data_IF_755055070605
#
_entry.id   IF_755055070605
#
_cell.length_a   1.000
_cell.length_b   1.000
_cell.length_c   1.000
_cell.angle_alpha   90.00
_cell.angle_beta   90.00
_cell.angle_gamma   90.00
#
_symmetry.space_group_name_H-M   'P 1'
#
loop_
_entity.id
_entity.type
_entity.pdbx_description
1 polymer ?
#
# COMPACT_ATOMS: atom_id res chain seq x y z
N UNK A 1 -10.75 -47.59 63.11
CA UNK A 1 -9.85 -47.41 61.92
C UNK A 1 -10.57 -46.04 61.01
N UNK A 2 -9.44 -45.15 61.17
CA UNK A 2 -9.82 -44.15 60.09
C UNK A 2 -9.95 -43.93 59.02
N UNK A 3 -11.17 -43.30 57.74
CA UNK A 3 -10.83 -43.36 56.35
C UNK A 3 -10.13 -41.96 55.97
N UNK A 4 -8.91 -41.84 55.30
CA UNK A 4 -8.53 -41.11 54.78
C UNK A 4 -7.93 -41.00 53.53
N UNK A 5 -8.70 -41.21 52.48
CA UNK A 5 -8.34 -41.24 51.04
C UNK A 5 -9.15 -40.37 49.92
N UNK A 6 -9.60 -39.28 50.43
CA UNK A 6 -10.51 -38.06 49.38
C UNK A 6 -10.19 -36.45 49.87
N UNK A 7 -8.57 -36.64 49.48
CA UNK A 7 -7.66 -34.70 49.50
C UNK A 7 -6.85 -35.12 48.69
N UNK A 8 -7.01 -34.89 47.55
CA UNK A 8 -5.89 -34.23 46.60
C UNK A 8 -6.32 -34.40 45.00
N UNK A 9 -7.25 -33.85 44.41
CA UNK A 9 -7.97 -33.87 43.32
C UNK A 9 -8.37 -32.18 43.18
N UNK A 10 -7.88 -31.21 43.45
CA UNK A 10 -9.20 -29.89 43.46
C UNK A 10 -7.59 -28.92 43.29
N UNK A 11 -6.60 -28.79 42.71
CA UNK A 11 -6.02 -27.74 42.49
C UNK A 11 -4.81 -27.74 41.27
N UNK A 12 -5.32 -28.38 40.34
CA UNK A 12 -5.18 -28.18 38.64
C UNK A 12 -5.83 -27.61 37.78
N UNK A 13 -7.26 -26.62 38.05
CA UNK A 13 -8.37 -25.96 37.50
C UNK A 13 -7.83 -24.50 37.37
N UNK A 14 -7.21 -24.10 38.74
CA UNK A 14 -7.16 -22.51 38.30
C UNK A 14 -6.26 -22.08 37.95
N UNK A 15 -5.39 -22.64 37.47
CA UNK A 15 -4.44 -22.21 37.02
C UNK A 15 -3.76 -21.83 35.16
N UNK A 16 -5.57 -21.84 34.72
CA UNK A 16 -5.87 -21.58 33.12
C UNK A 16 -6.87 -20.21 33.12
N UNK A 17 -7.25 -19.79 34.26
CA UNK A 17 -7.95 -18.55 34.46
C UNK A 17 -7.77 -17.40 34.60
N UNK A 18 -6.16 -17.45 34.11
CA UNK A 18 -5.02 -15.98 34.09
C UNK A 18 -3.88 -15.88 32.92
N UNK A 19 -4.22 -16.45 32.23
CA UNK A 19 -4.59 -16.44 30.26
C UNK A 19 -5.90 -15.40 30.48
N UNK A 20 -5.35 -14.39 30.40
CA UNK A 20 -5.78 -13.16 29.88
C UNK A 20 -6.54 -13.01 28.87
N UNK A 21 -7.93 -13.04 28.25
CA UNK A 21 -8.38 -13.56 26.84
C UNK A 21 -8.02 -12.60 26.42
N UNK A 22 -7.17 -11.30 26.59
CA UNK A 22 -6.55 -10.46 25.34
C UNK A 22 -4.72 -11.01 25.39
N UNK A 23 -4.32 -12.12 26.23
CA UNK A 23 -3.57 -12.28 25.49
C UNK A 23 -3.64 -13.75 24.19
N UNK A 24 -4.47 -14.10 24.71
CA UNK A 24 -5.00 -15.19 23.84
C UNK A 24 -5.43 -14.83 22.33
N UNK A 25 -5.95 -13.12 22.28
CA UNK A 25 -6.07 -12.73 21.29
C UNK A 25 -4.88 -12.16 19.93
N UNK A 26 -4.51 -11.95 21.07
CA UNK A 26 -2.92 -11.58 20.40
C UNK A 26 -1.94 -12.60 19.71
N UNK A 27 -2.61 -14.09 20.30
CA UNK A 27 -1.74 -14.88 19.45
C UNK A 27 -2.28 -15.71 18.29
N UNK A 28 -3.71 -14.97 17.94
CA UNK A 28 -4.29 -15.23 17.07
C UNK A 28 -4.27 -14.43 15.67
N UNK A 29 -2.87 -13.19 15.95
CA UNK A 29 -2.53 -11.97 14.75
C UNK A 29 -2.00 -13.14 13.91
N UNK A 30 -2.80 -12.35 12.62
CA UNK A 30 -2.23 -12.78 10.87
C UNK A 30 -1.61 -12.04 10.76
N UNK A 31 -0.17 -12.48 10.40
CA UNK A 31 0.53 -11.29 9.56
C UNK A 31 0.84 -11.50 8.25
N UNK A 32 0.38 -10.24 7.04
CA UNK A 32 0.68 -11.02 5.75
C UNK A 32 1.52 -9.42 5.45
N UNK A 33 2.26 -10.44 4.22
CA UNK A 33 3.54 -9.24 3.19
C UNK A 33 2.11 -9.47 2.59
N UNK A 34 1.73 -8.30 1.82
CA UNK A 34 1.94 -8.01 0.09
C UNK A 34 1.55 -7.16 -0.32
N UNK A 35 0.94 -6.86 -1.86
CA UNK A 35 0.99 -5.73 -2.53
C UNK A 35 -0.33 -5.25 -3.21
N UNK A 36 -0.69 -4.20 -3.07
CA UNK A 36 -1.60 -3.64 -4.00
C UNK A 36 -1.02 -2.89 -5.25
N UNK A 37 -1.19 -3.16 -6.51
CA UNK A 37 -0.81 -2.17 -7.60
C UNK A 37 -2.09 -2.15 -8.33
N UNK A 38 -1.79 -0.96 -8.95
CA UNK A 38 -2.42 0.05 -9.98
C UNK A 38 -2.05 0.82 -11.05
N UNK A 39 -2.59 0.93 -12.31
CA UNK A 39 -1.99 1.18 -13.13
C UNK A 39 -2.83 2.44 -14.03
N UNK A 40 -2.13 3.71 -14.36
CA UNK A 40 -2.84 4.87 -14.27
C UNK A 40 -1.83 5.10 -16.07
N UNK A 41 -2.97 5.42 -17.00
CA UNK A 41 -2.78 5.64 -18.62
C UNK A 41 -2.65 7.04 -18.23
N UNK A 42 -1.51 7.64 -18.67
CA UNK A 42 -0.89 9.02 -18.88
C UNK A 42 -0.97 9.27 -20.54
N UNK A 43 -1.37 10.61 -20.67
CA UNK A 43 -1.13 11.07 -22.06
C UNK A 43 -1.36 12.74 -21.90
N UNK A 44 0.19 13.00 -22.27
CA UNK A 44 0.71 14.35 -22.38
C UNK A 44 0.27 14.96 -23.79
N UNK A 45 -0.71 15.85 -23.85
CA UNK A 45 -0.85 16.14 -25.30
C UNK A 45 0.76 17.75 -25.10
N UNK A 46 1.11 17.62 -26.69
CA UNK A 46 2.39 18.51 -26.77
C UNK A 46 1.70 19.92 -26.54
N UNK A 47 0.18 20.58 -27.15
CA UNK A 47 -0.70 21.46 -26.60
C UNK A 47 -0.75 22.28 -25.11
N UNK A 48 -0.76 21.07 -24.40
CA UNK A 48 -0.48 21.58 -22.50
C UNK A 48 0.28 21.03 -21.60
N UNK A 49 1.48 20.42 -22.34
CA UNK A 49 2.55 19.72 -21.86
C UNK A 49 2.23 19.39 -20.34
N UNK A 50 1.51 18.91 -19.59
CA UNK A 50 0.92 18.15 -18.75
C UNK A 50 -0.13 17.18 -18.54
N UNK A 51 -0.28 16.62 -17.87
CA UNK A 51 -1.21 15.85 -16.98
C UNK A 51 -1.93 16.12 -15.63
N UNK A 52 -2.65 15.26 -15.41
CA UNK A 52 -3.50 15.26 -13.84
C UNK A 52 -4.65 14.71 -14.14
N UNK A 53 -4.51 13.57 -12.98
CA UNK A 53 -5.57 12.70 -12.53
C UNK A 53 -5.50 12.21 -11.02
N UNK A 54 -6.56 11.54 -10.36
CA UNK A 54 -6.64 11.01 -9.09
C UNK A 54 -7.20 9.80 -9.23
N UNK A 55 -6.69 8.73 -8.66
CA UNK A 55 -7.14 7.81 -8.87
C UNK A 55 -7.39 6.94 -7.14
N UNK A 56 -7.93 5.90 -6.61
CA UNK A 56 -8.60 5.56 -5.55
C UNK A 56 -7.88 4.20 -5.35
N UNK A 57 -7.35 3.86 -4.59
CA UNK A 57 -6.21 2.83 -4.10
C UNK A 57 -7.10 2.12 -2.83
N UNK A 58 -7.66 1.04 -3.03
CA UNK A 58 -8.29 0.42 -2.19
C UNK A 58 -7.59 -1.07 -1.75
N UNK A 59 -7.68 -1.22 -0.19
CA UNK A 59 -7.44 -2.39 0.47
C UNK A 59 -8.63 -3.45 0.27
N UNK A 60 -9.69 -3.22 -0.64
CA UNK A 60 -10.59 -4.63 -0.82
C UNK A 60 -10.31 -5.05 -2.18
N UNK A 61 -9.27 -5.48 -2.08
CA UNK A 61 -9.00 -6.53 -2.74
C UNK A 61 -8.57 -7.70 -2.68
N UNK A 62 -8.93 -8.68 -3.68
CA UNK A 62 -9.37 -10.29 -3.96
C UNK A 62 -8.41 -10.75 -2.36
N UNK A 63 -7.02 -10.61 -2.14
CA UNK A 63 -6.20 -11.04 -0.98
C UNK A 63 -6.62 -10.68 0.25
N UNK A 64 -6.71 -9.14 0.41
CA UNK A 64 -7.41 -8.80 2.10
C UNK A 64 -9.07 -8.68 2.15
N UNK A 65 -9.64 -8.89 1.36
CA UNK A 65 -11.22 -8.82 1.82
C UNK A 65 -11.55 -9.51 2.55
N UNK A 66 -11.11 -10.76 2.80
CA UNK A 66 -11.10 -11.50 4.39
C UNK A 66 -10.88 -10.98 5.23
N UNK A 67 -10.12 -9.99 5.48
CA UNK A 67 -9.65 -9.62 6.50
C UNK A 67 -10.43 -8.39 6.72
N UNK A 68 -11.00 -7.52 6.16
CA UNK A 68 -10.80 -5.96 5.68
C UNK A 68 -11.55 -5.37 6.71
N UNK A 69 -12.32 -6.46 7.27
CA UNK A 69 -13.11 -5.48 8.85
C UNK A 69 -12.22 -5.95 10.07
N UNK A 70 -11.35 -6.63 9.89
CA UNK A 70 -10.46 -7.67 11.04
C UNK A 70 -8.88 -7.17 11.23
N UNK A 71 -8.77 -5.79 10.53
CA UNK A 71 -7.14 -5.17 10.03
C UNK A 71 -7.34 -4.40 11.74
N UNK A 72 -5.66 -5.14 12.10
CA UNK A 72 -4.99 -4.12 13.27
C UNK A 72 -3.99 -3.25 13.33
N UNK A 73 -3.35 -3.55 11.90
CA UNK A 73 -2.65 -2.51 11.37
C UNK A 73 -2.36 -2.98 10.09
N UNK A 74 -1.96 -1.81 9.39
CA UNK A 74 -1.53 -1.51 7.85
C UNK A 74 -0.07 -0.80 7.37
N UNK A 75 1.10 -1.24 7.72
CA UNK A 75 2.02 -0.44 7.14
C UNK A 75 2.47 -0.26 5.35
N UNK A 76 2.73 0.73 5.10
CA UNK A 76 3.33 0.92 3.56
C UNK A 76 4.94 0.71 4.01
N UNK A 77 5.33 -0.37 3.45
CA UNK A 77 6.71 -0.24 3.73
C UNK A 77 7.35 0.22 2.46
N UNK A 78 7.08 0.61 1.56
CA UNK A 78 7.61 1.08 0.25
C UNK A 78 6.49 1.13 -1.09
N UNK A 79 6.77 2.22 -1.91
CA UNK A 79 6.08 2.43 -2.72
C UNK A 79 6.88 2.57 -4.18
N UNK A 80 6.23 1.85 -4.88
CA UNK A 80 7.66 1.50 -6.50
C UNK A 80 6.77 1.78 -7.41
N UNK A 81 7.10 3.39 -8.37
CA UNK A 81 6.16 3.54 -9.37
C UNK A 81 7.36 3.58 -10.32
N UNK A 82 6.47 2.52 -11.85
CA UNK A 82 7.27 2.46 -13.21
C UNK A 82 6.56 2.83 -13.82
N UNK A 83 7.47 3.68 -15.11
CA UNK A 83 7.14 3.55 -16.01
C UNK A 83 7.09 3.10 -17.41
N UNK A 84 5.60 2.66 -17.86
CA UNK A 84 5.44 0.98 -18.33
C UNK A 84 4.87 1.65 -19.86
N UNK A 85 5.01 0.85 -21.29
CA UNK A 85 4.58 0.90 -22.10
C UNK A 85 4.78 1.95 -23.21
N UNK A 86 5.53 3.02 -22.39
CA UNK A 86 6.01 4.34 -23.37
C UNK A 86 5.51 4.13 -24.60
N UNK A 87 5.25 5.42 -25.52
CA UNK A 87 5.25 5.79 -26.46
C UNK A 87 5.50 7.21 -26.77
N UNK A 88 7.07 7.63 -28.05
CA UNK A 88 7.12 8.49 -28.48
C UNK A 88 8.24 7.90 -29.37
N UNK A 89 8.18 9.15 -29.95
CA UNK A 89 8.82 8.88 -31.38
C UNK A 89 10.32 9.69 -31.14
N UNK A 90 10.15 10.99 -29.96
CA UNK A 90 11.47 11.42 -29.96
C UNK A 90 12.13 11.31 -28.27
N UNK A 91 12.76 11.80 -28.22
CA UNK A 91 13.79 12.39 -26.74
C UNK A 91 13.03 13.23 -26.16
N UNK A 92 12.12 12.52 -24.45
CA UNK A 92 11.55 13.49 -23.87
C UNK A 92 12.02 13.89 -22.44
N UNK A 93 12.07 14.69 -22.02
CA UNK A 93 12.09 15.13 -20.70
C UNK A 93 10.80 15.53 -20.07
N UNK A 94 10.86 15.19 -18.43
CA UNK A 94 9.97 15.73 -17.86
C UNK A 94 9.77 15.38 -16.29
N UNK A 95 8.56 15.94 -16.07
CA UNK A 95 8.88 15.39 -14.17
C UNK A 95 7.06 14.79 -13.71
N UNK A 96 7.13 13.67 -13.09
CA UNK A 96 6.09 13.66 -12.03
C UNK A 96 5.90 13.54 -10.92
N UNK A 97 5.05 14.08 -10.17
CA UNK A 97 4.55 14.60 -8.82
C UNK A 97 3.20 13.09 -8.43
N UNK A 98 3.87 12.61 -7.65
CA UNK A 98 2.74 11.84 -6.28
C UNK A 98 2.50 12.68 -5.59
N UNK A 99 0.99 12.79 -5.14
CA UNK A 99 0.44 12.93 -3.88
C UNK A 99 -0.64 12.87 -3.00
N UNK A 100 -1.24 12.42 -2.11
CA UNK A 100 -2.21 12.35 -1.07
C UNK A 100 -2.53 13.27 -0.22
N UNK A 101 -4.12 13.40 -0.66
CA UNK A 101 -5.01 15.13 0.23
C UNK A 101 -4.43 16.22 -0.23
N UNK A 102 -3.36 16.14 -1.42
CA UNK A 102 -3.19 17.39 -2.26
C UNK A 102 -1.45 17.51 -1.34
N UNK A 103 -1.01 16.64 -0.46
CA UNK A 103 0.47 16.84 -0.19
C UNK A 103 1.30 15.85 -0.98
N UNK A 104 2.31 16.39 -1.87
CA UNK A 104 3.16 15.28 -2.32
C UNK A 104 4.41 14.76 -1.81
N UNK A 105 4.57 13.14 -2.41
CA UNK A 105 5.62 12.64 -1.60
C UNK A 105 6.28 11.65 -2.49
N UNK A 106 5.91 12.02 -4.02
CA UNK A 106 7.04 12.01 -4.80
C UNK A 106 7.25 12.90 -5.59
N UNK A 107 8.13 13.07 -5.92
CA UNK A 107 8.67 14.35 -7.04
C UNK A 107 9.78 13.98 -7.95
N UNK A 108 9.79 13.85 -8.93
CA UNK A 108 10.86 12.74 -9.77
C UNK A 108 10.88 13.62 -11.22
N UNK A 109 11.94 13.83 -11.57
CA UNK A 109 12.64 13.81 -12.95
C UNK A 109 12.86 12.89 -13.80
N UNK A 110 12.00 13.05 -15.13
CA UNK A 110 12.32 11.69 -16.02
C UNK A 110 12.81 11.95 -17.47
N UNK A 111 13.32 11.21 -18.09
CA UNK A 111 13.66 11.56 -19.69
C UNK A 111 13.73 10.08 -20.24
N UNK A 112 12.35 10.24 -21.09
CA UNK A 112 12.42 8.70 -21.88
C UNK A 112 13.21 9.00 -23.53
N UNK A 113 13.69 7.97 -23.93
CA UNK A 113 14.56 8.00 -25.30
C UNK A 113 13.20 7.39 -26.38
N UNK A 114 13.64 8.10 -27.83
CA UNK A 114 12.82 7.37 -28.48
C UNK A 114 12.78 5.84 -28.60
N UNK A 115 11.61 5.44 -29.17
CA UNK A 115 11.41 3.63 -29.14
C UNK A 115 11.99 2.72 -27.41
N UNK A 116 11.97 3.76 -26.24
CA UNK A 116 12.23 3.21 -24.80
C UNK A 116 10.56 3.19 -24.70
N UNK A 117 10.14 1.40 -24.11
CA UNK A 117 9.12 1.10 -24.00
C UNK A 117 8.99 1.28 -21.89
N UNK A 118 9.77 1.36 -21.53
CA UNK A 118 10.22 0.65 -19.89
C UNK A 118 11.37 1.96 -19.22
N UNK A 119 10.94 2.59 -17.83
CA UNK A 119 11.56 3.72 -17.64
C UNK A 119 12.36 3.19 -16.21
N UNK A 120 13.39 3.56 -15.88
CA UNK A 120 13.58 3.46 -14.16
C UNK A 120 12.30 3.78 -13.00
N UNK A 121 12.15 2.56 -12.10
CA UNK A 121 11.31 2.45 -11.34
C UNK A 121 11.84 3.59 -9.88
N UNK A 122 11.27 4.15 -9.81
CA UNK A 122 11.32 5.11 -8.57
C UNK A 122 10.64 4.58 -7.48
N UNK A 123 11.50 4.68 -6.67
CA UNK A 123 11.14 4.41 -5.31
C UNK A 123 10.78 5.46 -3.84
N UNK A 124 9.32 5.35 -3.52
CA UNK A 124 9.06 6.53 -2.27
C UNK A 124 10.02 5.96 -1.04
N UNK A 125 10.23 6.68 -0.73
CA UNK A 125 11.52 6.76 0.72
C UNK A 125 10.91 7.46 1.94
N UNK A 126 9.80 8.83 1.67
CA UNK A 126 9.06 9.62 2.65
C UNK A 126 8.36 8.29 3.81
N UNK A 127 9.08 8.27 4.69
CA UNK A 127 8.43 7.37 5.88
C UNK A 127 7.06 7.93 6.56
N UNK A 128 7.14 9.44 6.63
CA UNK A 128 6.17 10.14 7.17
C UNK A 128 4.89 10.31 5.94
N UNK A 129 5.13 10.11 4.78
CA UNK A 129 3.90 9.86 3.88
C UNK A 129 3.57 8.46 3.82
N UNK A 130 4.48 7.50 4.21
CA UNK A 130 3.83 5.89 3.75
C UNK A 130 3.18 5.73 5.08
N UNK A 131 3.50 6.07 6.29
CA UNK A 131 2.78 6.03 7.53
C UNK A 131 1.76 6.99 7.55
N UNK A 132 1.53 7.79 7.03
CA UNK A 132 0.20 8.70 6.98
C UNK A 132 -0.51 7.79 6.23
N UNK A 133 -0.60 7.55 5.43
CA UNK A 133 -1.30 6.53 4.08
C UNK A 133 -1.35 5.21 4.89
N UNK A 134 -0.40 4.69 5.43
CA UNK A 134 -0.96 3.17 5.57
C UNK A 134 -1.76 3.11 6.98
N UNK A 135 -1.95 4.80 7.85
CA UNK A 135 -3.20 4.95 8.36
C UNK A 135 -4.44 5.13 8.31
N UNK A 136 -4.57 5.82 7.29
CA UNK A 136 -5.56 5.81 6.37
C UNK A 136 -6.25 4.72 5.21
N UNK A 137 -5.55 3.59 5.08
CA UNK A 137 -5.95 2.34 4.71
C UNK A 137 -6.14 1.87 5.63
N UNK A 138 -5.51 1.54 6.95
CA UNK A 138 -6.14 0.64 7.79
C UNK A 138 -7.46 1.71 8.34
N UNK A 139 -8.26 2.76 8.29
CA UNK A 139 -9.15 3.44 9.23
C UNK A 139 -9.74 3.61 7.69
N UNK A 140 -9.85 3.82 6.82
CA UNK A 140 -11.10 3.99 5.45
C UNK A 140 -10.91 3.40 4.58
N UNK A 141 -9.96 1.91 4.40
CA UNK A 141 -9.65 1.02 3.25
C UNK A 141 -9.69 1.49 1.93
N UNK A 142 -8.90 2.90 2.21
CA UNK A 142 -8.63 3.30 0.63
C UNK A 142 -7.94 4.17 0.75
N UNK A 143 -7.16 4.99 -0.31
CA UNK A 143 -6.51 6.02 0.11
C UNK A 143 -6.86 7.02 -1.71
N UNK A 144 -6.43 8.01 -1.27
CA UNK A 144 -6.89 8.94 -3.18
C UNK A 144 -5.43 9.66 -3.73
N UNK A 145 -4.88 9.05 -4.64
CA UNK A 145 -3.10 9.14 -5.09
C UNK A 145 -3.83 10.17 -6.23
N UNK A 146 -3.01 11.27 -5.60
CA UNK A 146 -3.13 12.41 -7.26
C UNK A 146 -1.59 12.36 -7.79
N UNK A 147 -2.28 11.67 -8.94
CA UNK A 147 -0.58 11.74 -10.37
C UNK A 147 -0.76 13.25 -10.86
N UNK A 148 0.71 13.87 -10.96
CA UNK A 148 0.49 15.04 -11.52
C UNK A 148 1.51 14.98 -12.44
N UNK A 149 1.74 15.10 -13.98
CA UNK A 149 2.62 15.40 -14.60
C UNK A 149 3.37 15.84 -15.41
N UNK A 150 4.27 16.55 -16.10
CA UNK A 150 4.80 17.52 -17.18
C UNK A 150 6.52 17.24 -18.37
N UNK A 151 5.63 17.23 -19.30
CA UNK A 151 6.94 16.65 -20.50
C UNK A 151 6.79 18.13 -21.31
N UNK A 152 8.24 18.51 -21.71
CA UNK A 152 8.52 19.18 -22.97
C UNK A 152 8.48 17.62 -24.04
N UNK A 153 7.26 17.72 -24.83
CA UNK A 153 7.15 17.20 -25.98
C UNK A 153 6.46 18.00 -26.80
N UNK A 154 7.05 17.47 -28.34
CA UNK A 154 6.14 17.86 -29.33
C UNK A 154 5.33 17.30 -30.04
N UNK A 155 5.40 15.65 -29.68
CA UNK A 155 3.97 14.99 -30.19
C UNK A 155 3.39 14.62 -28.74
N UNK A 156 2.35 14.00 -28.83
CA UNK A 156 1.56 13.47 -28.06
C UNK A 156 2.68 12.59 -27.02
N UNK A 157 2.98 12.38 -25.82
CA UNK A 157 3.33 11.39 -25.16
C UNK A 157 2.40 10.29 -24.34
N UNK A 158 2.36 9.07 -24.62
CA UNK A 158 1.46 8.08 -24.02
C UNK A 158 2.72 7.33 -22.90
N UNK A 159 2.05 6.99 -21.99
CA UNK A 159 2.85 5.99 -21.00
C UNK A 159 1.71 5.47 -19.73
N UNK A 160 2.29 4.08 -19.34
CA UNK A 160 1.41 3.44 -18.31
C UNK A 160 2.29 4.01 -17.03
N UNK A 161 1.82 4.43 -15.94
CA UNK A 161 2.55 4.78 -14.20
C UNK A 161 2.06 3.48 -13.48
N UNK A 162 2.45 2.54 -13.90
CA UNK A 162 2.37 1.18 -12.51
C UNK A 162 3.03 1.23 -11.26
N UNK A 163 2.18 1.59 -10.52
CA UNK A 163 2.22 1.75 -9.00
C UNK A 163 2.54 0.81 -7.88
N UNK A 164 2.75 0.40 -7.31
CA UNK A 164 3.38 -0.56 -6.43
C UNK A 164 3.32 -0.41 -5.13
N UNK A 165 2.20 -0.87 -3.83
CA UNK A 165 2.45 -0.75 -2.42
C UNK A 165 2.37 -1.99 -2.12
N UNK A 166 3.98 -1.73 -1.39
CA UNK A 166 4.01 -2.93 -0.24
C UNK A 166 3.28 -2.96 1.04
N UNK A 167 2.92 -3.72 1.59
CA UNK A 167 2.43 -3.61 2.97
C UNK A 167 2.65 -5.01 3.63
N UNK A 168 2.74 -4.35 4.81
CA UNK A 168 2.35 -5.63 5.76
C UNK A 168 1.41 -5.16 6.61
N UNK A 169 0.45 -6.31 6.71
CA UNK A 169 -0.80 -6.12 7.45
C UNK A 169 -0.72 -6.90 8.62
N UNK A 170 -1.42 -6.82 9.13
CA UNK A 170 -1.89 -7.51 10.62
C UNK A 170 -3.40 -7.42 10.77
N UNK A 171 -3.66 -9.20 10.84
CA UNK A 171 -5.23 -8.72 11.31
C UNK A 171 -5.65 -9.63 12.25
N UNK A 172 -6.43 -9.44 12.85
CA UNK A 172 -7.39 -10.48 14.39
C UNK A 172 -8.31 -11.40 13.87
N UNK A 173 -8.83 -12.80 13.39
CA UNK A 173 -10.00 -13.46 12.90
C UNK A 173 -10.96 -13.18 14.02
N UNK A 174 -10.12 -13.33 15.56
CA UNK A 174 -10.88 -13.22 16.50
C UNK A 174 -11.75 -12.15 16.88
N UNK A 175 -11.32 -10.45 16.60
CA UNK A 175 -11.93 -9.92 16.69
C UNK A 175 -13.06 -9.50 16.10
#
# INVERSE_FOLDING_TARGET
MKNTLFKSFGALFISLSLLSCDEVKELADVKLDTNLSETISLTIDPDSNTFSATETISLLNDDLETYADKLKSVEITKIVCTPKNIQTSEDVAGSITLSEGGIAFLDESFSFSSGQTTATAYTVSNTAALQAMGQKLLSQKSISMGVAASANNTETLNFDLEITLFLKVVANPLE
#
